data_IF_725488448934
#
_entry.id   IF_725488448934
#
_cell.length_a   1.000
_cell.length_b   1.000
_cell.length_c   1.000
_cell.angle_alpha   90.00
_cell.angle_beta   90.00
_cell.angle_gamma   90.00
#
_symmetry.space_group_name_H-M   'P 1'
#
loop_
_entity.id
_entity.type
_entity.pdbx_description
1 polymer ?
#
# COMPACT_ATOMS: atom_id res chain seq x y z
N UNK A 1 -30.13 18.96 15.34
CA UNK A 1 -28.29 19.38 15.08
C UNK A 1 -27.88 18.02 14.65
N UNK A 2 -28.19 17.02 13.83
CA UNK A 2 -27.02 15.82 13.41
C UNK A 2 -25.90 15.61 12.80
N UNK A 3 -25.97 17.04 11.79
CA UNK A 3 -24.84 17.62 11.04
C UNK A 3 -24.08 18.03 11.96
N UNK A 4 -24.09 19.27 12.74
CA UNK A 4 -23.13 19.23 14.00
C UNK A 4 -21.74 18.47 14.57
N UNK A 5 -22.76 17.34 15.18
CA UNK A 5 -21.79 16.09 15.75
C UNK A 5 -21.55 15.26 14.35
N UNK A 6 -21.33 15.09 13.59
CA UNK A 6 -20.81 14.70 11.99
C UNK A 6 -19.76 15.57 12.06
N UNK A 7 -20.12 16.84 11.78
CA UNK A 7 -18.47 17.47 11.46
C UNK A 7 -17.57 17.73 12.69
N UNK A 8 -17.98 17.61 13.79
CA UNK A 8 -17.11 17.56 15.27
C UNK A 8 -15.77 15.99 14.95
N UNK A 9 -17.11 14.88 14.54
CA UNK A 9 -15.92 13.63 14.35
C UNK A 9 -15.32 13.61 13.66
N UNK A 10 -15.54 14.10 12.39
CA UNK A 10 -14.96 14.37 11.18
C UNK A 10 -13.79 14.83 11.32
N UNK A 11 -13.55 16.07 12.13
CA UNK A 11 -12.57 17.26 12.55
C UNK A 11 -11.90 16.12 13.48
N UNK A 12 -11.95 15.48 14.36
CA UNK A 12 -11.29 14.96 15.26
C UNK A 12 -10.78 13.77 14.80
N UNK A 13 -11.54 13.23 13.75
CA UNK A 13 -10.72 12.05 12.69
C UNK A 13 -9.71 12.34 11.82
N UNK A 14 -9.34 13.55 11.66
CA UNK A 14 -8.81 14.41 10.88
C UNK A 14 -7.50 14.78 11.36
N UNK A 15 -7.64 15.62 12.70
CA UNK A 15 -6.73 16.37 13.45
C UNK A 15 -5.76 14.88 14.14
N UNK A 16 -6.34 13.74 14.29
CA UNK A 16 -5.97 12.72 14.38
C UNK A 16 -4.87 12.06 13.62
N UNK A 17 -4.99 12.28 12.42
CA UNK A 17 -4.13 11.74 11.05
C UNK A 17 -3.22 12.71 11.02
N UNK A 18 -3.56 14.12 10.86
CA UNK A 18 -2.18 14.83 11.31
C UNK A 18 -1.51 14.73 12.41
N UNK A 19 -2.01 14.54 13.51
CA UNK A 19 -0.67 14.31 14.34
C UNK A 19 0.01 13.02 14.20
N UNK A 20 -0.29 12.06 13.39
CA UNK A 20 0.28 11.14 12.87
C UNK A 20 0.98 11.03 12.19
N UNK A 21 0.74 11.84 11.06
CA UNK A 21 1.43 12.62 9.97
C UNK A 21 2.77 13.46 10.11
N UNK A 22 2.39 14.23 11.67
CA UNK A 22 3.68 15.18 12.42
C UNK A 22 4.52 14.07 13.24
N UNK A 23 4.20 13.07 14.00
CA UNK A 23 4.27 11.91 14.44
C UNK A 23 5.44 11.55 13.62
N UNK A 24 7.20 12.42 13.23
CA UNK A 24 8.10 11.71 12.86
C UNK A 24 8.51 10.37 13.53
N UNK A 25 8.47 9.25 12.80
CA UNK A 25 8.45 7.67 12.85
C UNK A 25 9.88 7.61 13.23
N UNK A 26 10.33 7.85 14.50
CA UNK A 26 12.05 7.51 14.94
C UNK A 26 11.90 6.06 14.81
N UNK A 27 11.85 5.48 14.07
CA UNK A 27 12.05 4.19 13.72
C UNK A 27 13.08 3.83 13.01
N UNK A 28 14.53 3.72 13.17
CA UNK A 28 15.70 3.47 12.57
C UNK A 28 15.66 2.83 11.47
N UNK A 29 15.13 1.92 11.51
CA UNK A 29 14.66 0.31 10.25
C UNK A 29 13.35 1.19 9.03
N UNK A 30 13.92 1.01 8.29
CA UNK A 30 13.43 0.93 7.21
C UNK A 30 12.49 -0.31 6.91
N UNK A 31 11.00 -0.68 6.88
CA UNK A 31 10.42 -1.63 6.74
C UNK A 31 9.98 -1.89 5.15
N UNK A 32 11.11 -2.45 4.91
CA UNK A 32 10.81 -2.89 3.13
C UNK A 32 10.14 -3.73 2.38
N UNK A 33 9.65 -4.66 3.41
CA UNK A 33 8.55 -5.31 2.95
C UNK A 33 7.02 -4.39 2.90
N UNK A 34 7.05 -3.94 4.04
CA UNK A 34 5.78 -2.36 4.23
C UNK A 34 5.72 -1.15 2.97
N UNK A 35 7.02 -0.91 2.61
CA UNK A 35 7.59 0.09 1.56
C UNK A 35 6.70 -0.92 0.40
N UNK A 36 7.41 -2.16 0.02
CA UNK A 36 7.27 -2.71 -1.11
C UNK A 36 5.62 -3.18 -1.57
N UNK A 37 5.01 -3.67 -0.70
CA UNK A 37 3.74 -3.61 -0.16
C UNK A 37 2.83 -2.11 -0.68
N UNK A 38 3.26 -0.96 -0.29
CA UNK A 38 2.59 -0.09 -0.71
C UNK A 38 2.80 0.32 -2.30
N UNK A 39 4.21 0.29 -2.54
CA UNK A 39 4.44 0.11 -4.05
C UNK A 39 3.08 -0.78 -5.41
N UNK A 40 3.05 -1.74 -4.00
CA UNK A 40 2.05 -2.86 -5.21
C UNK A 40 1.37 -2.22 -4.94
N UNK A 41 0.70 -1.47 -3.95
CA UNK A 41 -1.37 -1.16 -3.25
C UNK A 41 -1.26 0.24 -4.59
N UNK A 42 -0.01 0.77 -4.87
CA UNK A 42 0.03 2.45 -5.53
C UNK A 42 -0.40 1.93 -6.66
N UNK A 43 0.76 0.68 -7.47
CA UNK A 43 0.47 0.61 -9.06
C UNK A 43 -1.09 -0.08 -8.86
N UNK A 44 -1.21 -0.65 -8.26
CA UNK A 44 -2.87 -1.09 -8.29
C UNK A 44 -4.20 0.21 -7.88
N UNK A 45 -3.81 1.10 -7.62
CA UNK A 45 -4.59 2.38 -7.76
C UNK A 45 -4.33 2.82 -8.71
N UNK A 46 -3.16 2.97 -9.38
CA UNK A 46 -3.06 3.82 -10.28
C UNK A 46 -3.38 3.08 -12.05
N UNK A 47 -3.89 1.60 -11.69
CA UNK A 47 -4.29 1.41 -13.04
C UNK A 47 -5.77 1.44 -12.49
N UNK A 48 -6.22 0.69 -11.88
CA UNK A 48 -7.71 1.38 -11.46
C UNK A 48 -8.20 3.02 -11.65
N UNK A 49 -7.46 3.79 -11.31
CA UNK A 49 -8.02 4.95 -12.35
C UNK A 49 -7.95 4.69 -13.58
N UNK A 50 -6.91 4.49 -14.46
CA UNK A 50 -6.99 4.56 -15.73
C UNK A 50 -7.76 3.81 -16.17
N UNK A 51 -8.90 2.62 -15.73
CA UNK A 51 -9.56 1.81 -16.30
C UNK A 51 -10.96 2.52 -15.99
N UNK A 52 -10.55 3.68 -14.68
CA UNK A 52 -12.14 4.40 -14.57
C UNK A 52 -12.26 5.37 -15.75
N UNK A 53 -11.05 5.96 -16.19
CA UNK A 53 -11.10 7.03 -17.76
C UNK A 53 -11.36 6.24 -18.66
N UNK A 54 -10.68 5.38 -18.87
CA UNK A 54 -10.75 4.33 -20.11
C UNK A 54 -12.42 4.37 -19.90
N UNK A 55 -12.96 4.13 -18.77
CA UNK A 55 -14.57 3.59 -19.56
C UNK A 55 -15.50 4.73 -19.19
N UNK A 56 -14.92 6.22 -19.47
CA UNK A 56 -15.29 7.43 -19.48
C UNK A 56 -16.10 7.74 -18.31
N UNK A 57 -15.16 7.48 -16.91
CA UNK A 57 -15.18 7.89 -15.75
C UNK A 57 -16.75 7.94 -15.27
N UNK A 58 -16.96 6.73 -14.59
CA UNK A 58 -18.45 5.93 -14.37
C UNK A 58 -17.97 6.15 -12.42
N UNK A 59 -17.29 6.80 -12.15
CA UNK A 59 -16.85 6.50 -10.70
C UNK A 59 -16.31 8.21 -10.70
N UNK A 60 -16.77 9.12 -9.86
CA UNK A 60 -16.01 10.05 -9.59
C UNK A 60 -14.04 10.11 -9.37
N UNK A 61 -13.57 10.67 -9.77
CA UNK A 61 -11.99 10.42 -9.30
C UNK A 61 -11.82 10.88 -7.61
N UNK A 62 -10.70 10.45 -7.00
CA UNK A 62 -10.61 10.90 -5.64
C UNK A 62 -9.43 12.06 -5.82
N UNK A 63 -9.35 12.83 -4.80
CA UNK A 63 -8.05 13.30 -4.78
C UNK A 63 -6.75 12.76 -3.68
N UNK A 64 -5.86 12.66 -5.07
CA UNK A 64 -4.85 11.72 -4.45
C UNK A 64 -4.17 12.53 -3.92
N UNK A 65 -4.09 13.85 -3.20
CA UNK A 65 -3.05 14.38 -2.44
C UNK A 65 -3.50 13.88 -0.93
N UNK A 66 -5.29 14.06 -0.73
CA UNK A 66 -5.51 13.51 0.02
C UNK A 66 -6.30 12.26 0.46
N UNK A 67 -5.81 10.96 -0.61
CA UNK A 67 -6.16 9.99 -0.57
C UNK A 67 -5.07 8.99 -0.34
N UNK A 68 -3.84 9.70 -0.31
CA UNK A 68 -2.47 9.05 -0.28
C UNK A 68 -0.90 9.87 0.22
N UNK A 69 -0.72 9.89 1.38
CA UNK A 69 0.30 10.21 1.99
C UNK A 69 1.46 9.70 2.65
N UNK A 70 2.27 9.22 1.58
CA UNK A 70 3.92 8.10 2.08
C UNK A 70 3.94 8.64 3.46
N UNK A 71 4.01 9.29 4.14
CA UNK A 71 4.41 9.28 5.55
C UNK A 71 3.41 9.01 6.37
N UNK A 72 1.74 9.33 6.23
CA UNK A 72 0.76 8.84 6.98
C UNK A 72 0.70 7.63 6.92
N UNK A 73 0.83 7.58 5.96
CA UNK A 73 0.50 5.29 5.94
C UNK A 73 1.58 4.94 6.49
N UNK A 74 2.44 5.55 6.71
CA UNK A 74 4.38 4.18 7.12
C UNK A 74 3.46 4.67 8.74
N UNK A 75 3.12 5.78 9.18
CA UNK A 75 3.03 6.06 10.65
C UNK A 75 1.87 5.40 11.13
N UNK A 76 0.88 5.35 10.31
CA UNK A 76 -0.49 4.72 10.34
C UNK A 76 -0.24 3.02 10.60
N UNK A 77 0.84 2.47 9.41
CA UNK A 77 1.09 0.94 9.65
C UNK A 77 1.93 0.82 10.80
N UNK A 78 2.58 1.41 11.41
CA UNK A 78 3.52 1.64 12.53
C UNK A 78 2.66 1.50 14.03
N UNK A 79 1.96 2.46 13.85
CA UNK A 79 0.71 2.20 15.03
C UNK A 79 0.19 1.08 15.14
N UNK A 80 -0.63 0.85 13.93
CA UNK A 80 -1.49 -0.39 14.04
C UNK A 80 -0.40 -1.27 13.91
N UNK A 81 0.53 -1.76 14.24
CA UNK A 81 1.62 -2.55 14.11
C UNK A 81 1.86 -3.16 15.69
N UNK A 82 2.22 -1.85 16.45
CA UNK A 82 2.48 -1.62 17.84
C UNK A 82 1.33 -1.79 18.46
N UNK A 83 0.17 -1.38 18.30
CA UNK A 83 -1.52 -1.23 18.98
C UNK A 83 -1.88 -2.62 19.03
N UNK A 84 -2.62 -2.89 20.52
CA UNK A 84 -2.64 -4.72 21.04
C UNK A 84 -4.30 -4.93 20.43
N UNK A 85 -5.19 -3.52 20.05
CA UNK A 85 -6.19 -3.51 19.66
C UNK A 85 -6.93 -1.97 18.60
N UNK A 86 -6.93 -2.15 16.90
CA UNK A 86 -7.23 -1.05 16.54
C UNK A 86 -8.34 -0.44 17.29
N UNK A 87 -9.38 -1.01 17.73
CA UNK A 87 -10.35 -0.13 18.42
C UNK A 87 -10.32 0.74 19.05
N UNK A 88 -9.04 0.81 19.90
CA UNK A 88 -8.13 1.56 20.75
C UNK A 88 -7.48 3.35 20.07
N UNK A 89 -7.40 2.50 18.97
CA UNK A 89 -6.41 3.34 17.72
C UNK A 89 -7.34 4.87 17.44
N UNK A 90 -8.77 3.99 17.46
CA UNK A 90 -10.01 5.22 16.73
C UNK A 90 -10.86 5.58 17.98
N UNK A 91 -10.72 5.22 19.33
CA UNK A 91 -11.43 5.30 20.05
C UNK A 91 -12.21 7.01 20.91
N UNK A 92 -11.01 8.09 19.80
CA UNK A 92 -11.68 9.26 20.04
C UNK A 92 -12.79 9.78 19.04
N UNK A 93 -13.31 8.61 17.82
CA UNK A 93 -13.96 8.81 16.82
C UNK A 93 -14.52 7.39 16.44
N UNK A 94 -16.09 7.67 17.14
CA UNK A 94 -16.88 6.41 16.91
C UNK A 94 -16.97 5.85 15.53
N UNK A 95 -17.30 6.80 14.54
CA UNK A 95 -17.22 6.78 13.24
C UNK A 95 -16.04 6.01 12.15
N UNK A 96 -14.84 6.82 12.76
CA UNK A 96 -13.53 5.94 11.99
C UNK A 96 -13.32 4.55 12.45
N UNK A 97 -13.81 4.14 14.05
CA UNK A 97 -13.36 2.40 14.10
C UNK A 97 -14.81 2.09 13.70
N UNK A 98 -16.05 2.31 13.46
CA UNK A 98 -17.00 2.25 12.32
C UNK A 98 -16.31 1.59 10.76
N UNK A 99 -15.93 2.63 10.18
CA UNK A 99 -15.38 2.31 8.66
C UNK A 99 -14.57 1.49 8.64
N UNK A 100 -13.85 1.34 9.76
CA UNK A 100 -12.66 0.54 9.47
C UNK A 100 -13.05 -1.08 10.21
N UNK A 101 -13.71 -1.41 11.08
CA UNK A 101 -14.77 -2.31 11.23
C UNK A 101 -15.41 -2.70 9.70
N UNK A 102 -16.61 -1.85 9.13
CA UNK A 102 -16.87 -1.92 7.72
C UNK A 102 -15.89 -2.30 6.68
N UNK A 103 -14.69 -1.69 6.77
CA UNK A 103 -13.87 -2.04 5.48
C UNK A 103 -13.14 -3.49 6.01
N UNK A 104 -12.50 -3.55 7.10
CA UNK A 104 -12.41 -5.13 7.58
C UNK A 104 -12.86 -6.34 7.17
N UNK A 105 -14.29 -6.04 7.32
CA UNK A 105 -15.43 -7.31 7.35
C UNK A 105 -15.73 -7.33 5.93
N UNK A 106 -15.98 -6.49 4.87
CA UNK A 106 -15.64 -6.60 3.55
C UNK A 106 -14.90 -6.70 2.72
N UNK A 107 -13.53 -6.39 3.32
CA UNK A 107 -12.07 -7.11 2.70
C UNK A 107 -12.27 -8.30 3.11
N UNK A 108 -12.84 -8.86 4.36
CA UNK A 108 -12.61 -10.58 4.77
C UNK A 108 -13.21 -11.09 4.13
N UNK A 109 -14.67 -10.41 3.46
CA UNK A 109 -15.61 -11.63 3.09
C UNK A 109 -15.49 -11.31 1.52
N UNK A 110 -14.72 -10.71 0.99
CA UNK A 110 -14.36 -10.31 -0.55
C UNK A 110 -13.42 -11.34 -0.65
N UNK A 111 -12.55 -12.19 0.02
CA UNK A 111 -11.35 -13.16 0.09
C UNK A 111 -11.57 -14.31 0.47
N UNK A 112 -10.81 -15.50 -0.28
CA UNK A 112 -10.55 -17.12 0.63
C UNK A 112 -10.27 -16.44 1.76
N UNK A 113 -10.67 -17.28 3.05
CA UNK A 113 -10.31 -17.46 4.39
C UNK A 113 -9.00 -17.91 4.32
N UNK A 114 -8.21 -18.57 3.30
CA UNK A 114 -7.09 -19.17 2.86
C UNK A 114 -6.01 -18.01 2.86
N UNK A 115 -6.51 -16.73 2.69
CA UNK A 115 -5.73 -15.91 1.53
C UNK A 115 -5.14 -14.79 2.96
N UNK A 116 -5.74 -15.02 4.32
CA UNK A 116 -4.91 -14.73 5.43
C UNK A 116 -4.22 -15.15 6.27
N UNK A 117 -4.03 -16.77 5.85
CA UNK A 117 -3.37 -17.92 6.30
C UNK A 117 -1.75 -17.09 6.12
N UNK A 118 -0.72 -16.78 6.64
CA UNK A 118 0.43 -16.59 6.79
C UNK A 118 0.90 -18.20 6.03
N UNK A 119 1.27 -18.51 5.01
CA UNK A 119 1.98 -19.53 4.12
C UNK A 119 2.96 -19.65 5.19
N UNK A 120 2.82 -21.18 5.88
CA UNK A 120 4.11 -21.31 6.55
C UNK A 120 5.23 -22.07 5.55
N UNK A 121 5.97 -21.21 5.78
CA UNK A 121 7.61 -21.51 4.45
C UNK A 121 7.68 -23.28 5.00
N UNK A 122 6.99 -23.91 4.32
CA UNK A 122 8.03 -25.21 3.92
C UNK A 122 8.55 -25.11 2.77
N UNK A 123 10.06 -24.65 3.16
CA UNK A 123 11.31 -24.56 2.08
C UNK A 123 11.05 -25.58 0.79
N UNK A 124 10.21 -25.33 0.13
CA UNK A 124 10.32 -25.95 -1.04
C UNK A 124 12.17 -25.60 -2.02
N UNK A 125 12.77 -26.42 -2.08
CA UNK A 125 14.37 -26.46 -2.54
C UNK A 125 13.73 -26.31 -4.31
N UNK A 126 13.86 -24.75 -4.76
CA UNK A 126 13.67 -24.85 -6.01
C UNK A 126 15.22 -24.53 -6.52
N UNK A 127 15.27 -25.96 -6.82
CA UNK A 127 16.24 -26.49 -8.55
C UNK A 127 17.29 -25.76 -8.52
N UNK A 128 18.60 -26.02 -8.56
CA UNK A 128 19.98 -26.68 -9.08
C UNK A 128 20.05 -25.46 -10.47
N UNK A 129 20.27 -24.58 -10.26
CA UNK A 129 20.85 -24.06 -11.64
C UNK A 129 22.23 -24.90 -12.63
N UNK A 130 21.70 -25.65 -12.97
CA UNK A 130 23.31 -26.32 -13.83
C UNK A 130 23.80 -24.94 -14.31
N UNK A 131 24.68 -24.53 -14.03
CA UNK A 131 26.02 -24.01 -14.87
C UNK A 131 25.97 -24.78 -16.32
N UNK A 132 25.48 -23.24 -17.51
CA UNK A 132 26.53 -23.79 -19.06
C UNK A 132 26.39 -22.78 -19.79
N UNK A 133 27.71 -22.55 -19.21
CA UNK A 133 28.35 -20.76 -19.68
C UNK A 133 27.90 -21.70 -21.95
N UNK A 134 27.36 -20.27 -21.98
CA UNK A 134 27.78 -20.59 -23.63
C UNK A 134 27.95 -18.94 -24.19
N UNK A 135 28.71 -18.32 -24.53
CA UNK A 135 29.19 -17.13 -25.09
C UNK A 135 27.82 -16.69 -26.41
N UNK A 136 27.48 -15.74 -26.24
CA UNK A 136 26.64 -15.32 -28.10
C UNK A 136 26.92 -13.87 -28.28
N UNK A 137 27.66 -13.33 -28.57
CA UNK A 137 28.07 -11.88 -28.85
C UNK A 137 27.00 -10.87 -28.89
N UNK A 138 27.11 -9.34 -28.66
CA UNK A 138 26.45 -8.61 -29.32
C UNK A 138 25.68 -8.20 -30.58
N UNK A 139 24.52 -8.05 -31.00
CA UNK A 139 24.13 -7.65 -32.14
C UNK A 139 23.16 -6.32 -31.78
N UNK A 140 23.54 -5.71 -31.94
CA UNK A 140 23.28 -4.18 -31.91
C UNK A 140 21.93 -3.78 -32.74
N UNK A 141 20.77 -4.03 -32.58
CA UNK A 141 19.64 -3.27 -33.32
C UNK A 141 19.61 -2.19 -32.42
N UNK A 142 19.64 -1.05 -33.62
CA UNK A 142 18.69 0.40 -33.34
C UNK A 142 17.27 0.39 -33.48
N UNK A 143 16.25 1.17 -32.97
CA UNK A 143 15.00 2.01 -33.62
C UNK A 143 14.29 1.93 -32.23
N UNK A 144 12.87 2.63 -31.87
CA UNK A 144 12.97 3.85 -31.89
C UNK A 144 12.83 4.33 -30.21
N UNK A 145 12.66 6.43 -30.19
CA UNK A 145 12.30 6.21 -28.73
C UNK A 145 10.85 7.12 -29.13
N UNK A 146 10.22 5.77 -28.35
CA UNK A 146 8.71 6.29 -27.34
C UNK A 146 9.22 6.31 -26.08
N UNK A 147 9.20 7.18 -25.00
CA UNK A 147 9.19 6.81 -23.64
C UNK A 147 8.01 6.77 -23.49
N UNK A 148 7.82 5.93 -23.02
CA UNK A 148 6.59 5.80 -21.77
C UNK A 148 7.03 5.02 -20.57
N UNK A 149 7.80 6.08 -20.30
CA UNK A 149 8.89 5.93 -18.75
C UNK A 149 7.47 5.01 -17.63
N UNK A 150 6.87 3.88 -17.58
CA UNK A 150 6.61 3.03 -16.47
C UNK A 150 7.44 2.75 -16.16
N UNK A 151 8.19 3.09 -15.38
CA UNK A 151 9.28 3.03 -14.38
C UNK A 151 8.67 2.22 -13.70
N UNK A 152 8.83 1.05 -13.40
CA UNK A 152 8.26 -0.10 -12.85
C UNK A 152 9.63 0.05 -11.35
N UNK A 153 8.40 0.19 -10.07
CA UNK A 153 8.89 0.34 -8.99
C UNK A 153 10.58 0.37 -8.41
N UNK A 154 10.55 1.39 -8.19
CA UNK A 154 12.16 2.14 -7.76
C UNK A 154 12.71 1.03 -6.59
N UNK A 155 11.88 0.46 -6.05
CA UNK A 155 12.21 -0.33 -4.80
C UNK A 155 12.92 -1.58 -4.97
N UNK A 156 12.50 -2.28 -6.45
CA UNK A 156 12.64 -3.36 -7.20
C UNK A 156 14.36 -3.38 -7.59
N UNK A 157 15.06 -2.41 -7.45
CA UNK A 157 16.59 -2.47 -7.57
C UNK A 157 17.26 -2.04 -6.39
N UNK A 158 16.52 -1.89 -4.89
CA UNK A 158 17.14 -2.13 -3.73
C UNK A 158 17.81 -3.63 -3.19
N UNK A 159 18.79 -4.55 -4.05
CA UNK A 159 19.27 -5.92 -3.65
C UNK A 159 20.14 -5.40 -2.27
N UNK A 160 19.50 -5.90 -1.25
CA UNK A 160 20.30 -6.16 -0.10
C UNK A 160 21.96 -7.32 -0.37
N UNK A 161 22.70 -6.67 -0.11
CA UNK A 161 24.01 -7.56 -0.05
C UNK A 161 23.92 -7.85 1.38
N UNK A 162 23.63 -9.53 1.61
CA UNK A 162 23.83 -9.91 2.87
C UNK A 162 25.24 -9.97 3.51
#
# INVERSE_FOLDING_TARGET
DCTALHDEDDSIAYNQFLKWKEKKSQSKDFDLDAAHSFCQWQCCLQMGLYLNQLLSTPLSEPDLSRLYSGTLVHSLYQELKSTPSVENMFSSSPKMTQLYQVLLNTVKSSVSPDFFQKVTETKSESRKKKKASKKRKAIRCPIPETQNSCDFNRFASLGVDD
#
